data_IF_318668428823
#
_entry.id   IF_318668428823
#
_cell.length_a   1.000
_cell.length_b   1.000
_cell.length_c   1.000
_cell.angle_alpha   90.00
_cell.angle_beta   90.00
_cell.angle_gamma   90.00
#
_symmetry.space_group_name_H-M   'P 1'
#
loop_
_entity.id
_entity.type
_entity.pdbx_description
1 polymer ?
#
# COMPACT_ATOMS: atom_id res chain seq x y z
N UNK A 1 -17.11 -30.86 6.88
CA UNK A 1 -16.81 -29.77 6.30
C UNK A 1 -18.40 -28.96 6.25
N UNK A 2 -18.61 -27.85 7.51
CA UNK A 2 -20.23 -27.20 6.84
C UNK A 2 -20.48 -26.29 6.21
N UNK A 3 -21.39 -26.99 5.33
CA UNK A 3 -21.63 -25.71 4.21
C UNK A 3 -21.65 -24.43 4.45
N UNK A 4 -22.32 -24.02 5.65
CA UNK A 4 -21.85 -22.46 5.48
C UNK A 4 -20.96 -21.56 5.85
N UNK A 5 -19.62 -22.38 6.15
CA UNK A 5 -18.15 -22.27 6.50
C UNK A 5 -17.64 -21.94 5.19
N UNK A 6 -17.82 -23.34 4.44
CA UNK A 6 -17.75 -22.77 2.97
C UNK A 6 -18.16 -21.65 2.14
N UNK A 7 -18.94 -21.49 2.27
CA UNK A 7 -20.21 -19.78 1.89
C UNK A 7 -19.64 -18.53 2.30
N UNK A 8 -19.22 -18.66 3.55
CA UNK A 8 -18.54 -17.62 4.29
C UNK A 8 -17.05 -17.28 3.33
N UNK A 9 -16.79 -18.27 3.00
CA UNK A 9 -14.98 -18.20 2.67
C UNK A 9 -15.05 -17.87 1.00
N UNK A 10 -15.96 -18.82 0.41
CA UNK A 10 -16.52 -17.72 -0.98
C UNK A 10 -16.81 -16.90 -1.20
N UNK A 11 -17.46 -16.32 -0.30
CA UNK A 11 -17.74 -14.66 -0.20
C UNK A 11 -16.89 -14.00 -0.08
N UNK A 12 -15.54 -14.13 1.33
CA UNK A 12 -14.51 -13.58 1.33
C UNK A 12 -13.65 -13.05 -0.25
N UNK A 13 -13.28 -14.66 -0.54
CA UNK A 13 -12.56 -14.30 -1.88
C UNK A 13 -13.19 -13.51 -2.81
N UNK A 14 -14.38 -13.88 -3.03
CA UNK A 14 -15.21 -13.12 -4.01
C UNK A 14 -15.24 -11.82 -3.75
N UNK A 15 -15.15 -11.29 -2.41
CA UNK A 15 -15.51 -9.70 -2.01
C UNK A 15 -13.92 -8.95 -2.83
N UNK A 16 -12.68 -9.82 -1.82
CA UNK A 16 -11.81 -9.39 -1.89
C UNK A 16 -11.06 -9.49 -3.58
N UNK A 17 -11.40 -9.97 -4.50
CA UNK A 17 -11.22 -10.09 -5.75
C UNK A 17 -12.04 -9.21 -6.88
N UNK A 18 -12.81 -9.02 -6.04
CA UNK A 18 -14.24 -7.11 -6.52
C UNK A 18 -13.53 -6.41 -6.21
N UNK A 19 -12.96 -6.08 -4.98
CA UNK A 19 -12.55 -5.06 -4.50
C UNK A 19 -11.13 -4.49 -5.42
N UNK A 20 -10.19 -5.63 -5.35
CA UNK A 20 -8.84 -5.42 -5.76
C UNK A 20 -9.31 -4.97 -7.71
N UNK A 21 -10.12 -5.91 -8.49
CA UNK A 21 -10.72 -5.41 -9.38
C UNK A 21 -11.26 -3.84 -9.99
N UNK A 22 -11.83 -3.59 -9.22
CA UNK A 22 -12.63 -2.35 -8.82
C UNK A 22 -11.84 -1.00 -8.48
N UNK A 23 -11.17 -1.69 -7.58
CA UNK A 23 -10.89 -0.45 -6.92
C UNK A 23 -8.73 -0.76 -6.57
N UNK A 24 -8.05 -1.10 -7.35
CA UNK A 24 -6.40 -1.99 -7.29
C UNK A 24 -6.11 -1.24 -6.34
N UNK A 25 -5.83 0.04 -5.87
CA UNK A 25 -5.13 0.85 -4.47
C UNK A 25 -6.05 1.84 -4.42
N UNK A 26 -5.52 2.50 -3.11
CA UNK A 26 -5.40 3.43 -2.53
C UNK A 26 -7.07 4.05 -1.54
N UNK A 27 -7.24 4.83 -0.93
CA UNK A 27 -8.38 5.19 0.05
C UNK A 27 -9.84 4.84 -0.39
N UNK A 28 -9.95 4.65 -2.04
CA UNK A 28 -11.15 4.24 -2.17
C UNK A 28 -11.61 2.88 -1.79
N UNK A 29 -10.49 2.03 -2.05
CA UNK A 29 -10.27 0.40 -1.65
C UNK A 29 -10.83 0.24 -0.30
N UNK A 30 -10.50 1.26 0.35
CA UNK A 30 -10.57 1.08 1.71
C UNK A 30 -12.47 1.33 1.66
N UNK A 31 -12.46 2.41 1.77
CA UNK A 31 -14.41 2.68 1.31
C UNK A 31 -15.15 2.09 0.94
N UNK A 32 -14.51 0.84 -0.03
CA UNK A 32 -15.42 -0.05 -0.98
C UNK A 32 -15.27 -1.36 0.05
N UNK A 33 -13.87 -1.49 0.49
CA UNK A 33 -13.92 -2.61 1.52
C UNK A 33 -14.92 -2.44 2.57
N UNK A 34 -14.67 -1.20 3.49
CA UNK A 34 -15.67 -1.09 4.44
C UNK A 34 -17.40 -1.08 4.01
N UNK A 35 -17.15 -0.71 2.84
CA UNK A 35 -19.11 -1.07 2.08
C UNK A 35 -19.30 -2.43 2.31
N UNK A 36 -18.26 -3.26 1.38
CA UNK A 36 -18.91 -4.37 1.43
C UNK A 36 -18.69 -5.45 2.55
N UNK A 37 -17.77 -5.08 3.92
CA UNK A 37 -17.25 -5.83 5.28
C UNK A 37 -18.42 -5.69 5.76
N UNK A 38 -19.13 -4.47 6.24
CA UNK A 38 -20.19 -4.08 7.25
C UNK A 38 -21.37 -4.82 6.33
N UNK A 39 -22.05 -4.29 4.99
CA UNK A 39 -22.60 -4.73 4.46
C UNK A 39 -23.70 -6.09 4.64
N UNK A 40 -22.19 -6.50 4.32
CA UNK A 40 -22.02 -8.63 4.48
C UNK A 40 -22.28 -8.85 6.07
N UNK A 41 -22.36 -8.28 6.65
CA UNK A 41 -22.13 -8.42 8.46
C UNK A 41 -20.97 -9.56 8.87
N UNK A 42 -20.03 -9.00 8.27
CA UNK A 42 -18.66 -9.60 8.09
C UNK A 42 -17.59 -9.25 9.46
N UNK A 43 -18.15 -7.80 9.74
CA UNK A 43 -17.67 -7.23 11.28
C UNK A 43 -18.69 -6.17 11.69
N UNK A 44 -18.52 -5.33 12.45
CA UNK A 44 -19.34 -4.18 13.22
C UNK A 44 -18.42 -2.57 12.66
N UNK A 45 -18.99 -1.85 12.21
CA UNK A 45 -18.14 -0.65 11.85
C UNK A 45 -16.83 -0.04 13.18
N UNK A 46 -16.91 -0.41 14.27
CA UNK A 46 -16.50 0.10 15.45
C UNK A 46 -15.09 -1.35 15.01
N UNK A 47 -15.43 -2.14 14.82
CA UNK A 47 -14.24 -3.38 14.41
C UNK A 47 -13.40 -2.93 13.14
N UNK A 48 -14.36 -2.61 12.38
CA UNK A 48 -13.66 -2.14 10.95
C UNK A 48 -12.47 -0.54 11.23
N UNK A 49 -13.24 0.72 12.06
CA UNK A 49 -12.35 1.25 12.21
C UNK A 49 -10.99 1.02 13.20
N UNK A 50 -11.52 0.31 13.98
CA UNK A 50 -10.24 -0.41 15.12
C UNK A 50 -8.87 -1.13 13.81
N UNK A 51 -9.38 -2.20 13.23
CA UNK A 51 -8.44 -2.73 12.01
C UNK A 51 -8.01 -1.79 10.97
N UNK A 52 -8.65 -0.24 10.81
CA UNK A 52 -7.99 0.67 9.98
C UNK A 52 -6.85 1.19 10.76
N UNK A 53 -7.10 1.79 12.20
CA UNK A 53 -6.25 1.95 13.26
C UNK A 53 -5.28 1.47 13.35
N UNK A 54 -5.20 -0.13 13.76
CA UNK A 54 -3.88 -1.21 13.53
C UNK A 54 -3.31 -1.00 12.40
N UNK A 55 -4.09 -1.45 11.40
CA UNK A 55 -3.29 -0.84 9.87
C UNK A 55 -2.45 -0.23 9.81
N UNK A 56 -2.47 1.17 10.29
CA UNK A 56 -1.94 2.51 9.71
C UNK A 56 -0.27 1.89 10.98
N UNK A 57 -0.32 1.47 12.02
CA UNK A 57 0.77 1.66 12.50
C UNK A 57 1.64 0.48 12.55
N UNK A 58 1.53 -0.56 11.51
CA UNK A 58 1.55 -2.01 11.33
C UNK A 58 2.45 -1.65 9.90
N UNK A 59 4.06 -1.87 9.54
CA UNK A 59 4.52 -1.59 7.97
C UNK A 59 3.96 -3.09 7.56
N UNK A 60 4.16 -2.60 6.19
CA UNK A 60 3.88 -2.78 5.26
C UNK A 60 2.10 -2.83 4.13
N UNK A 61 1.75 -3.62 3.05
CA UNK A 61 0.47 -2.91 2.28
C UNK A 61 -0.47 -2.60 3.60
N UNK A 62 -1.22 -1.36 3.38
CA UNK A 62 -2.82 -1.09 4.16
C UNK A 62 -3.55 -2.55 3.63
N UNK A 63 -3.58 -2.03 2.05
CA UNK A 63 -5.00 -3.19 2.07
C UNK A 63 -4.71 -4.70 2.15
N UNK A 64 -3.38 -5.26 2.50
CA UNK A 64 -3.27 -6.56 2.91
C UNK A 64 -3.62 -6.57 4.61
N UNK A 65 -3.28 -5.61 5.20
CA UNK A 65 -3.24 -5.79 6.74
C UNK A 65 -4.77 -5.65 6.78
N UNK A 66 -5.39 -4.88 5.86
CA UNK A 66 -7.23 -5.14 6.16
C UNK A 66 -7.70 -6.52 5.59
N UNK A 67 -7.06 -6.97 4.27
CA UNK A 67 -7.52 -7.67 3.95
C UNK A 67 -7.59 -8.92 5.11
N UNK A 68 -5.98 -9.07 5.93
CA UNK A 68 -5.92 -10.00 7.08
C UNK A 68 -6.90 -9.68 8.39
N UNK A 69 -7.04 -8.54 8.76
CA UNK A 69 -8.35 -8.24 9.87
C UNK A 69 -10.09 -8.81 9.40
N UNK A 70 -10.05 -8.05 8.28
CA UNK A 70 -11.38 -8.60 7.65
C UNK A 70 -11.51 -9.99 7.40
N UNK A 71 -10.63 -10.61 7.08
CA UNK A 71 -10.81 -12.14 7.08
C UNK A 71 -10.66 -13.20 8.91
N UNK A 72 -9.70 -12.36 9.17
CA UNK A 72 -9.92 -12.74 11.02
C UNK A 72 -10.89 -12.89 11.61
N UNK A 73 -11.58 -11.81 11.49
CA UNK A 73 -13.22 -11.28 11.76
C UNK A 73 -14.28 -12.44 11.19
N UNK A 74 -13.91 -12.67 10.14
CA UNK A 74 -14.89 -13.63 8.92
C UNK A 74 -14.88 -14.36 9.45
N UNK A 75 -13.52 -15.12 9.84
CA UNK A 75 -13.73 -17.09 9.91
C UNK A 75 -12.48 -17.37 10.25
N UNK A 76 -11.82 -16.53 11.42
CA UNK A 76 -10.48 -16.94 11.70
C UNK A 76 -9.08 -16.87 10.60
N UNK A 77 -8.37 -17.93 11.45
CA UNK A 77 -7.09 -18.13 10.38
C UNK A 77 -7.38 -18.60 9.27
N UNK A 78 -8.29 -19.93 8.82
CA UNK A 78 -8.65 -20.30 7.18
C UNK A 78 -9.48 -18.58 6.67
N UNK A 79 -10.02 -17.80 7.11
CA UNK A 79 -10.47 -16.74 6.35
C UNK A 79 -9.31 -15.69 6.32
N UNK A 80 -8.66 -15.49 6.67
CA UNK A 80 -7.09 -14.95 6.48
C UNK A 80 -6.27 -14.96 5.76
N UNK A 81 -6.47 -16.46 5.46
CA UNK A 81 -5.57 -17.51 3.79
C UNK A 81 -6.30 -17.07 3.30
N UNK A 82 -7.59 -17.58 2.87
CA UNK A 82 -8.81 -16.94 1.61
C UNK A 82 -9.28 -15.68 1.04
N UNK A 83 -8.97 -14.42 2.51
CA UNK A 83 -9.16 -13.19 2.34
C UNK A 83 -7.57 -12.48 1.18
N UNK A 84 -6.99 -13.30 1.63
CA UNK A 84 -5.10 -12.83 1.26
C UNK A 84 -4.77 -13.57 -0.16
N UNK A 85 -5.82 -14.52 -0.49
CA UNK A 85 -5.59 -15.12 -1.45
C UNK A 85 -6.58 -14.42 -2.68
N UNK A 86 -7.41 -14.18 -2.08
CA UNK A 86 -8.48 -12.53 -2.73
C UNK A 86 -7.92 -11.62 -3.27
N UNK A 87 -6.95 -11.47 -2.66
CA UNK A 87 -6.43 -9.91 -2.38
C UNK A 87 -5.22 -9.84 -3.00
N UNK A 88 -4.46 -11.23 -3.19
CA UNK A 88 -3.25 -11.03 -4.24
C UNK A 88 -3.06 -12.10 -5.48
N UNK A 89 -4.12 -12.95 -5.74
CA UNK A 89 -3.89 -13.39 -7.14
C UNK A 89 -4.71 -12.35 -8.10
N UNK A 90 -5.24 -11.18 -7.88
CA UNK A 90 -6.45 -10.95 -9.06
C UNK A 90 -5.02 -9.53 -9.76
N UNK A 91 -4.07 -8.63 -8.83
CA UNK A 91 -2.93 -8.35 -9.14
C UNK A 91 -1.61 -9.02 -9.50
N UNK A 92 -2.04 -10.10 -9.42
CA UNK A 92 -0.49 -11.39 -9.88
C UNK A 92 -1.15 -11.90 -11.06
N UNK A 93 -2.37 -12.11 -11.57
CA UNK A 93 -2.92 -12.77 -12.53
C UNK A 93 -2.90 -11.69 -13.86
N UNK A 94 -2.84 -10.25 -13.30
CA UNK A 94 -2.82 -9.22 -14.17
C UNK A 94 -1.02 -9.09 -14.93
N UNK A 95 -0.53 -9.03 -13.36
CA UNK A 95 1.15 -8.72 -13.65
C UNK A 95 1.41 -9.87 -14.56
N UNK A 96 1.49 -11.10 -14.74
CA UNK A 96 1.73 -12.51 -15.38
C UNK A 96 1.28 -11.83 -16.82
N UNK A 97 -0.13 -12.06 -16.86
CA UNK A 97 -0.60 -11.71 -18.20
C UNK A 97 -0.07 -10.39 -18.96
N UNK A 98 -0.09 -9.51 -18.48
CA UNK A 98 1.22 -8.54 -18.93
C UNK A 98 2.52 -9.02 -19.17
N UNK A 99 2.77 -9.17 -18.77
CA UNK A 99 4.51 -9.67 -18.40
C UNK A 99 4.55 -10.83 -19.82
N UNK A 100 3.52 -11.54 -20.25
CA UNK A 100 3.38 -12.82 -21.32
C UNK A 100 3.06 -12.24 -22.44
N UNK A 101 2.26 -11.31 -22.62
CA UNK A 101 2.24 -10.27 -23.68
C UNK A 101 3.22 -9.38 -23.92
N UNK A 102 3.86 -8.98 -23.08
CA UNK A 102 5.22 -7.52 -23.60
C UNK A 102 6.33 -8.77 -23.94
N UNK A 103 6.01 -9.97 -23.36
CA UNK A 103 7.44 -10.88 -23.81
C UNK A 103 6.88 -11.72 -25.27
N UNK A 104 5.83 -11.75 -25.41
CA UNK A 104 5.30 -12.43 -26.77
C UNK A 104 6.00 -10.92 -27.76
N UNK A 105 6.07 -9.55 -27.34
CA UNK A 105 5.84 -8.22 -28.33
C UNK A 105 7.57 -7.80 -28.47
N UNK A 106 8.36 -8.68 -27.08
CA UNK A 106 9.67 -7.94 -27.31
C UNK A 106 10.41 -7.63 -28.78
N UNK A 107 9.93 -7.81 -29.53
CA UNK A 107 11.02 -7.36 -30.68
C UNK A 107 10.39 -6.63 -31.77
N UNK A 108 9.18 -5.93 -31.00
CA UNK A 108 8.24 -4.63 -31.67
C UNK A 108 9.09 -3.31 -31.43
N UNK A 109 9.32 -2.45 -32.41
CA UNK A 109 10.16 -1.19 -32.01
C UNK A 109 8.89 -0.36 -31.33
N UNK A 110 7.82 -0.71 -31.50
CA UNK A 110 6.97 0.24 -31.24
C UNK A 110 6.77 0.39 -29.13
N UNK A 111 6.97 -1.75 -28.79
CA UNK A 111 6.61 -1.54 -27.61
C UNK A 111 7.86 -1.09 -26.66
N UNK A 112 8.99 -1.29 -27.17
CA UNK A 112 10.26 -0.53 -26.77
C UNK A 112 10.15 0.94 -27.16
N UNK A 113 9.66 1.64 -27.50
CA UNK A 113 8.79 2.95 -27.70
C UNK A 113 7.95 3.25 -26.42
N UNK A 114 7.04 2.38 -26.37
CA UNK A 114 6.18 2.59 -25.47
C UNK A 114 6.59 2.88 -23.92
N UNK A 115 7.36 1.41 -23.96
CA UNK A 115 8.22 1.49 -22.71
C UNK A 115 9.08 2.83 -22.02
N UNK A 116 9.93 2.88 -23.05
CA UNK A 116 10.98 4.14 -23.02
C UNK A 116 10.08 5.13 -22.70
N UNK A 117 8.94 5.55 -23.50
CA UNK A 117 8.16 6.75 -22.99
C UNK A 117 7.40 6.53 -21.77
N UNK A 118 7.47 5.62 -21.11
CA UNK A 118 6.32 6.07 -19.98
C UNK A 118 7.60 6.05 -18.60
N UNK A 119 8.89 5.90 -18.91
CA UNK A 119 9.71 6.27 -18.00
C UNK A 119 9.87 7.23 -17.16
N UNK A 120 10.13 8.35 -18.30
CA UNK A 120 10.09 9.81 -17.69
C UNK A 120 8.45 10.24 -17.44
N UNK A 121 7.71 9.52 -17.31
CA UNK A 121 5.98 9.71 -16.95
C UNK A 121 6.62 9.36 -15.77
N UNK A 122 6.56 7.98 -15.61
CA UNK A 122 6.84 7.66 -13.92
C UNK A 122 7.60 8.17 -12.45
N UNK A 123 9.17 8.76 -13.90
CA UNK A 123 10.06 9.53 -13.00
C UNK A 123 9.31 10.66 -12.14
N UNK A 124 8.89 11.23 -13.39
CA UNK A 124 7.82 12.99 -13.13
C UNK A 124 6.59 12.61 -11.89
N UNK A 125 5.48 11.54 -11.76
CA UNK A 125 5.01 11.14 -11.14
C UNK A 125 5.36 10.76 -9.42
N UNK A 126 6.62 9.91 -9.51
CA UNK A 126 7.22 10.15 -8.30
C UNK A 126 7.56 11.38 -7.54
N UNK A 127 8.03 12.43 -8.33
CA UNK A 127 8.43 13.62 -8.15
C UNK A 127 7.50 14.50 -7.12
N UNK A 128 6.20 14.08 -7.87
CA UNK A 128 4.94 14.63 -7.43
C UNK A 128 4.31 14.47 -6.57
N UNK A 129 4.70 12.88 -6.14
CA UNK A 129 4.04 12.16 -4.88
C UNK A 129 5.03 12.82 -3.60
N UNK A 130 6.16 12.92 -3.93
CA UNK A 130 7.18 13.03 -3.07
C UNK A 130 6.96 14.33 -2.81
N UNK A 131 6.87 15.60 -3.37
CA UNK A 131 6.49 17.04 -3.40
C UNK A 131 5.14 16.91 -2.77
N UNK A 132 4.10 15.82 -2.59
CA UNK A 132 2.71 16.07 -2.00
C UNK A 132 3.03 15.47 -0.69
N UNK A 133 3.64 14.55 -0.43
CA UNK A 133 4.07 13.80 0.89
C UNK A 133 5.05 15.36 1.64
N UNK A 134 6.10 15.43 0.55
CA UNK A 134 6.98 16.50 1.89
C UNK A 134 5.60 17.50 2.25
N UNK A 135 4.87 18.25 1.58
CA UNK A 135 3.93 19.65 1.61
C UNK A 135 2.85 19.28 2.83
N UNK A 136 2.46 18.04 2.65
CA UNK A 136 1.67 17.08 3.67
C UNK A 136 2.04 17.09 4.91
N UNK A 137 3.69 16.79 5.55
CA UNK A 137 4.27 16.15 6.29
C UNK A 137 4.78 17.81 7.11
N UNK A 138 4.90 19.09 6.63
CA UNK A 138 4.64 20.21 6.71
C UNK A 138 3.83 21.33 6.86
N UNK A 139 2.83 20.72 7.38
CA UNK A 139 1.81 21.88 6.95
C UNK A 139 1.92 23.49 8.27
N UNK A 140 3.05 23.80 8.79
CA UNK A 140 3.57 25.15 9.57
C UNK A 140 4.59 25.55 8.64
N UNK A 141 5.05 25.70 7.18
CA UNK A 141 6.04 25.72 6.63
C UNK A 141 7.64 24.82 6.54
N UNK A 142 8.09 25.13 5.78
CA UNK A 142 9.24 24.01 5.47
C UNK A 142 10.13 24.54 6.39
N UNK A 143 10.31 23.20 7.37
CA UNK A 143 11.44 24.08 8.67
C UNK A 143 12.79 23.52 7.60
N UNK A 144 14.01 24.59 8.13
CA UNK A 144 15.16 23.60 7.86
C UNK A 144 15.47 22.85 8.21
N UNK A 145 15.25 21.81 9.33
CA UNK A 145 15.47 20.97 9.66
C UNK A 145 15.27 19.47 8.67
N UNK A 146 13.77 19.63 8.21
CA UNK A 146 13.20 19.46 7.76
C UNK A 146 14.18 18.72 6.20
N UNK A 147 14.68 20.45 5.50
CA UNK A 147 14.78 20.41 3.90
C UNK A 147 16.90 19.53 4.89
N UNK A 148 17.12 19.96 5.59
CA UNK A 148 18.56 18.93 6.01
C UNK A 148 18.68 17.84 6.04
N UNK A 149 17.43 16.85 6.33
CA UNK A 149 17.25 15.50 6.27
C UNK A 149 16.89 15.32 4.94
N UNK A 150 16.32 15.87 4.27
CA UNK A 150 15.81 15.23 2.87
C UNK A 150 17.12 15.41 1.94
N UNK A 151 18.34 16.63 2.12
CA UNK A 151 19.03 16.28 1.21
C UNK A 151 20.09 15.34 2.05
N UNK A 152 20.34 15.12 3.05
CA UNK A 152 21.08 14.16 3.67
C UNK A 152 20.66 12.51 3.59
N UNK A 153 19.10 13.00 2.89
CA UNK A 153 18.86 11.57 2.55
C UNK A 153 18.94 11.25 1.17
N UNK A 154 18.85 12.38 0.18
CA UNK A 154 19.20 12.22 -0.98
C UNK A 154 20.80 12.16 -0.87
N UNK A 155 21.74 12.45 -0.41
CA UNK A 155 23.07 12.20 -0.94
C UNK A 155 23.61 11.24 -0.48
N UNK A 156 22.50 10.44 0.64
CA UNK A 156 23.30 8.99 0.78
C UNK A 156 22.64 7.95 -0.25
N UNK A 157 21.19 8.15 -0.70
CA UNK A 157 20.74 7.21 -1.92
C UNK A 157 21.30 7.71 -2.98
N UNK A 158 22.27 8.79 -3.40
CA UNK A 158 23.27 8.93 -4.44
C UNK A 158 25.07 8.19 -4.39
N UNK A 159 25.30 7.59 -3.03
CA UNK A 159 25.90 6.82 -2.46
C UNK A 159 25.63 5.10 -2.26
N UNK A 160 24.28 5.06 -3.43
CA UNK A 160 23.50 3.73 -3.24
C UNK A 160 23.36 2.96 -1.67
N UNK A 161 23.39 3.85 -0.82
CA UNK A 161 23.35 3.16 0.35
C UNK A 161 21.52 2.76 0.65
N UNK A 162 21.36 1.72 1.32
CA UNK A 162 20.67 0.65 1.43
C UNK A 162 19.11 1.59 2.02
N UNK A 163 17.59 1.11 1.53
CA UNK A 163 17.07 2.00 1.48
C UNK A 163 16.74 2.16 3.65
N UNK A 164 16.57 0.95 4.25
CA UNK A 164 16.36 0.71 5.70
C UNK A 164 17.30 1.71 6.53
N UNK A 165 18.36 1.41 5.72
CA UNK A 165 19.90 2.07 6.76
C UNK A 165 19.42 4.05 6.17
N UNK A 166 19.44 4.58 5.50
CA UNK A 166 18.70 5.94 5.41
C UNK A 166 17.23 6.11 5.78
N UNK A 167 16.25 5.44 5.87
CA UNK A 167 15.40 5.50 6.80
C UNK A 167 15.22 5.83 8.21
N UNK A 168 16.72 4.55 9.02
CA UNK A 168 16.73 4.63 10.27
C UNK A 168 17.48 5.87 10.69
N UNK A 169 18.29 6.04 10.01
CA UNK A 169 19.36 7.42 10.32
C UNK A 169 18.45 8.83 10.10
N UNK A 170 17.17 9.01 8.81
CA UNK A 170 16.81 9.82 8.96
C UNK A 170 15.73 10.28 10.17
N UNK A 171 15.41 8.94 10.40
CA UNK A 171 14.01 9.07 11.96
C UNK A 171 15.33 9.58 12.55
N UNK A 172 16.57 8.63 13.86
CA UNK A 172 17.59 8.99 14.84
C UNK A 172 17.58 11.10 14.18
N UNK A 173 17.85 11.02 13.55
CA UNK A 173 18.13 12.04 13.07
C UNK A 173 16.78 13.21 13.64
N UNK A 174 15.79 12.60 12.89
CA UNK A 174 14.73 13.54 13.51
C UNK A 174 14.44 13.39 14.81
N UNK A 175 14.50 12.67 15.59
CA UNK A 175 13.85 12.36 16.82
C UNK A 175 15.22 13.03 18.00
N UNK A 176 16.64 13.31 17.15
CA UNK A 176 17.73 14.53 17.81
C UNK A 176 17.33 15.64 17.72
N UNK A 177 16.63 16.18 16.31
CA UNK A 177 16.70 17.62 15.82
C UNK A 177 14.68 17.79 15.87
N UNK A 178 14.10 17.30 16.26
CA UNK A 178 12.84 17.49 16.94
C UNK A 178 12.48 17.09 18.11
N UNK A 179 13.35 16.46 18.94
CA UNK A 179 12.83 15.54 20.28
C UNK A 179 13.24 16.72 21.29
N UNK A 180 14.15 17.71 21.26
CA UNK A 180 14.33 18.64 22.09
C UNK A 180 13.67 20.28 21.93
N UNK A 181 12.06 19.86 21.44
CA UNK A 181 10.95 20.55 21.26
C UNK A 181 9.75 20.51 22.36
N UNK A 182 9.80 19.67 22.84
CA UNK A 182 8.65 18.41 23.77
C UNK A 182 8.67 19.33 25.71
N UNK A 183 10.11 19.90 25.81
CA UNK A 183 9.91 20.41 26.99
C UNK A 183 10.08 21.83 27.16
N UNK A 184 9.41 22.56 26.58
CA UNK A 184 8.91 23.88 26.40
C UNK A 184 7.81 24.57 26.37
#
# INVERSE_FOLDING_TARGET
MNQSKLRVWLNLWWMFLKVNILSPSGPASIGLLYKEAVSKQLMTEAQFVEAVGFSNVLPGSEALKLAMFVGFAAGGIPGVLTALLGAILPPTVMMLIVSAILQRFQQSNWIDGFVAGMSPAVAALIIVVAWELFRATTPKGIDRRAILIAVLSAVAFWFELPSPLVLLGAGLLGVFLYGQRSYG
#
